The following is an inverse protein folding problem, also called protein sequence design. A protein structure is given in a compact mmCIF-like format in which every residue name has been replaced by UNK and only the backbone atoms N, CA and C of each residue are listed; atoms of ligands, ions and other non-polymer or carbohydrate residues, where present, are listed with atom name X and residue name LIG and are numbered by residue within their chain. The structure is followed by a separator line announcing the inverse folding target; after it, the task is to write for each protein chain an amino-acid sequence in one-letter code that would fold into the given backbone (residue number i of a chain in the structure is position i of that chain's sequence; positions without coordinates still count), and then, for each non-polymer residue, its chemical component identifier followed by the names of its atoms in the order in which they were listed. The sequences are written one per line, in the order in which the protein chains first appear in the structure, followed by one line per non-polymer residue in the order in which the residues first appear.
data_IF_301205410398
#
_entry.id   IF_301205410398
#
_cell.length_a   1.000
_cell.length_b   1.000
_cell.length_c   1.000
_cell.angle_alpha   90.00
_cell.angle_beta   90.00
_cell.angle_gamma   90.00
#
_symmetry.space_group_name_H-M   'P 1'
#
loop_
_entity.id
_entity.type
_entity.pdbx_description
1 polymer ?
#
# COMPACT_ATOMS: atom_id res chain seq x y z
N UNK A 1 -28.46 4.38 -33.40
CA UNK A 1 -27.27 4.39 -32.56
C UNK A 1 -27.69 4.09 -31.67
N UNK A 2 -27.15 3.20 -30.70
CA UNK A 2 -27.91 3.00 -29.28
C UNK A 2 -26.69 3.28 -28.91
N UNK A 3 -26.46 4.28 -28.03
CA UNK A 3 -25.40 4.35 -26.72
C UNK A 3 -25.56 3.18 -25.78
N UNK A 4 -24.34 2.95 -25.53
CA UNK A 4 -24.37 1.89 -24.24
C UNK A 4 -24.67 2.33 -22.91
N UNK A 5 -25.38 1.47 -22.03
CA UNK A 5 -25.64 1.81 -20.84
C UNK A 5 -24.45 2.48 -20.12
N UNK A 6 -24.75 3.13 -18.62
CA UNK A 6 -23.70 3.78 -18.16
C UNK A 6 -23.55 3.22 -16.89
N UNK A 7 -22.04 2.06 -16.71
CA UNK A 7 -21.40 1.68 -16.19
C UNK A 7 -21.97 1.92 -14.76
N UNK A 8 -22.60 0.89 -13.23
CA UNK A 8 -22.85 1.15 -12.71
C UNK A 8 -21.89 1.88 -11.46
N UNK A 9 -22.17 2.65 -10.76
CA UNK A 9 -20.73 3.16 -9.74
C UNK A 9 -20.13 2.45 -8.81
N UNK A 10 -19.16 2.05 -9.04
CA UNK A 10 -18.52 1.47 -7.73
C UNK A 10 -19.09 1.35 -6.96
N UNK A 11 -18.89 0.66 -5.91
CA UNK A 11 -19.76 0.53 -4.24
C UNK A 11 -18.37 0.97 -3.54
N UNK A 12 -18.96 2.20 -2.54
CA UNK A 12 -17.66 2.61 -1.75
C UNK A 12 -17.31 1.56 -1.42
N UNK A 13 -16.18 1.88 -0.27
CA UNK A 13 -15.74 0.69 0.87
C UNK A 13 -16.70 0.31 1.49
N UNK A 14 -16.94 -0.74 1.37
CA UNK A 14 -17.79 -1.59 2.85
C UNK A 14 -17.21 -1.21 4.07
N UNK A 15 -18.41 -1.34 4.91
CA UNK A 15 -17.98 -1.23 6.20
C UNK A 15 -16.92 -2.42 6.70
N UNK A 16 -16.70 -3.64 6.46
CA UNK A 16 -15.64 -4.65 6.45
C UNK A 16 -14.73 -4.21 5.49
N UNK A 17 -14.38 -3.29 4.92
CA UNK A 17 -12.92 -2.85 4.12
C UNK A 17 -12.60 -1.20 5.10
N UNK A 18 -13.31 -0.63 5.41
CA UNK A 18 -12.87 0.13 6.68
C UNK A 18 -12.25 -0.79 8.12
N UNK A 19 -12.66 -1.43 8.14
CA UNK A 19 -12.16 -2.75 9.09
C UNK A 19 -10.99 -3.36 8.81
N UNK A 20 -11.09 -3.38 7.50
CA UNK A 20 -9.63 -4.32 7.00
C UNK A 20 -8.56 -3.26 6.81
N UNK A 21 -8.71 -2.37 6.40
CA UNK A 21 -8.02 -0.95 6.54
C UNK A 21 -7.62 -0.65 7.91
N UNK A 22 -8.03 -0.89 8.47
CA UNK A 22 -7.78 -0.33 9.92
C UNK A 22 -7.00 -1.39 10.70
N UNK A 23 -6.92 -2.47 10.42
CA UNK A 23 -5.97 -3.59 11.15
C UNK A 23 -5.06 -4.05 10.45
N UNK A 24 -5.12 -3.93 9.09
CA UNK A 24 -3.87 -3.76 7.78
C UNK A 24 -2.73 -2.20 8.21
N UNK A 25 -3.84 -1.66 8.81
CA UNK A 25 -2.74 0.03 8.97
C UNK A 25 -2.25 0.00 10.38
N UNK A 26 -2.18 -1.50 11.03
CA UNK A 26 -1.11 -1.52 12.36
C UNK A 26 0.23 -2.33 11.49
N UNK A 27 0.22 -2.29 10.92
CA UNK A 27 1.41 -3.59 9.99
C UNK A 27 1.88 -2.59 8.83
N UNK A 28 1.32 -2.17 8.25
CA UNK A 28 1.54 -0.82 7.08
C UNK A 28 1.07 -0.09 7.51
N UNK A 29 1.66 0.58 5.71
CA UNK A 29 1.03 2.45 5.64
C UNK A 29 -0.21 2.22 5.41
N UNK A 30 -1.52 3.10 5.63
CA UNK A 30 -2.46 3.04 4.95
C UNK A 30 -2.76 3.07 3.54
N UNK A 31 -1.87 3.64 3.43
CA UNK A 31 -1.94 3.85 1.47
C UNK A 31 -1.60 2.27 0.85
N UNK A 32 -0.39 1.60 1.48
CA UNK A 32 -0.04 0.02 1.25
C UNK A 32 -1.63 -1.18 2.09
N UNK A 33 -2.21 -0.82 3.03
CA UNK A 33 -3.15 -0.85 3.02
C UNK A 33 -4.15 -1.19 2.07
N UNK A 34 -4.52 0.24 1.60
CA UNK A 34 -5.36 0.06 0.49
C UNK A 34 -4.72 -0.76 -0.72
N UNK A 35 -3.68 -0.18 -1.42
CA UNK A 35 -3.40 -1.11 -2.35
C UNK A 35 -3.37 -2.35 -2.36
N UNK A 36 -3.42 -3.04 -1.00
CA UNK A 36 -2.90 -4.28 -0.89
C UNK A 36 -4.49 -4.72 -1.04
N UNK A 37 -5.49 -4.20 -0.27
CA UNK A 37 -6.89 -4.20 -0.48
C UNK A 37 -7.67 -4.39 -1.77
N UNK A 38 -7.14 -3.51 -2.75
CA UNK A 38 -7.83 -3.29 -3.82
C UNK A 38 -7.61 -4.37 -4.90
N UNK A 39 -6.07 -5.07 -4.63
CA UNK A 39 -5.54 -6.08 -5.90
C UNK A 39 -6.02 -7.24 -4.99
N UNK A 40 -6.07 -7.17 -3.74
CA UNK A 40 -6.54 -8.77 -3.62
C UNK A 40 -8.34 -9.03 -3.57
N UNK A 41 -9.21 -7.60 -3.68
CA UNK A 41 -10.46 -7.91 -4.42
C UNK A 41 -10.59 -8.00 -5.91
N UNK A 42 -9.10 -7.35 -6.90
CA UNK A 42 -9.08 -7.79 -8.27
C UNK A 42 -9.31 -8.79 -8.75
N UNK A 43 -8.71 -9.78 -7.49
CA UNK A 43 -8.30 -10.90 -7.80
C UNK A 43 -9.58 -11.93 -8.11
N UNK A 44 -9.85 -12.88 -9.58
CA UNK A 44 -10.87 -13.21 -10.03
C UNK A 44 -11.34 -14.60 -8.92
N UNK A 45 -10.70 -15.11 -7.98
CA UNK A 45 -11.41 -16.28 -7.53
C UNK A 45 -12.36 -15.36 -5.90
N UNK A 46 -11.46 -14.39 -5.82
CA UNK A 46 -12.17 -13.31 -4.49
C UNK A 46 -12.95 -12.78 -4.71
N UNK A 47 -13.23 -12.16 -5.76
CA UNK A 47 -14.69 -11.29 -6.68
C UNK A 47 -15.33 -12.42 -6.81
N UNK A 48 -15.00 -13.85 -7.61
CA UNK A 48 -16.59 -14.67 -7.75
C UNK A 48 -17.07 -15.18 -6.21
N UNK A 49 -16.14 -14.80 -5.16
CA UNK A 49 -16.87 -15.44 -3.85
C UNK A 49 -17.23 -14.53 -2.86
N UNK A 50 -16.94 -13.44 -3.21
CA UNK A 50 -17.14 -12.12 -2.81
C UNK A 50 -18.83 -11.62 -1.85
N UNK A 51 -18.63 -11.62 -0.57
CA UNK A 51 -19.89 -11.61 0.18
C UNK A 51 -19.72 -12.88 1.07
N UNK A 52 -19.28 -14.11 1.01
CA UNK A 52 -19.16 -15.10 1.05
C UNK A 52 -18.34 -15.72 2.72
N UNK A 53 -17.94 -16.82 3.03
CA UNK A 53 -17.17 -16.69 4.31
C UNK A 53 -16.03 -17.55 3.88
N UNK A 54 -16.19 -18.33 2.13
CA UNK A 54 -14.71 -18.89 1.85
C UNK A 54 -14.50 -17.73 0.95
N UNK A 55 -14.79 -16.42 0.54
CA UNK A 55 -14.50 -15.19 -0.10
C UNK A 55 -13.77 -14.41 0.67
N UNK A 56 -14.06 -14.57 2.06
CA UNK A 56 -13.54 -13.35 3.52
C UNK A 56 -12.34 -14.37 4.03
N UNK A 57 -12.39 -15.60 3.60
CA UNK A 57 -11.32 -16.72 3.78
C UNK A 57 -10.15 -16.49 2.80
N UNK A 58 -10.08 -16.49 2.01
CA UNK A 58 -9.30 -16.16 0.97
C UNK A 58 -9.11 -14.71 0.48
N UNK A 59 -9.65 -14.19 0.90
CA UNK A 59 -9.29 -12.30 0.99
C UNK A 59 -8.20 -11.94 1.79
N UNK A 60 -8.44 -12.76 3.00
CA UNK A 60 -7.34 -12.38 4.34
C UNK A 60 -6.29 -13.13 4.35
N UNK A 61 -6.52 -14.74 3.20
CA UNK A 61 -4.90 -15.24 3.24
C UNK A 61 -4.26 -14.40 2.09
N UNK A 62 -4.84 -13.83 1.12
CA UNK A 62 -4.13 -13.18 -0.06
C UNK A 62 -3.97 -11.79 0.59
N UNK A 63 -4.31 -10.93 1.71
CA UNK A 63 -3.58 -9.73 2.33
C UNK A 63 -2.89 -10.40 2.95
N UNK A 64 -2.56 -11.32 3.71
CA UNK A 64 -1.53 -11.87 4.29
C UNK A 64 -0.13 -12.15 4.08
N UNK A 65 -0.44 -12.73 2.67
CA UNK A 65 0.78 -12.85 1.43
C UNK A 65 0.94 -11.47 0.70
N UNK A 66 0.35 -10.42 0.79
CA UNK A 66 0.49 -9.29 0.20
C UNK A 66 1.58 -8.72 1.29
N UNK A 67 1.11 -8.26 2.44
CA UNK A 67 1.96 -7.83 3.54
C UNK A 67 3.22 -8.71 3.44
N UNK A 68 3.75 -9.85 3.18
CA UNK A 68 4.83 -10.35 3.32
C UNK A 68 5.73 -9.61 2.26
N UNK A 69 5.61 -9.15 1.28
CA UNK A 69 6.18 -7.65 1.29
C UNK A 69 6.83 -6.85 1.73
N UNK A 70 6.35 -6.34 2.85
CA UNK A 70 6.60 -5.44 4.05
C UNK A 70 7.20 -5.53 5.28
N UNK A 71 6.73 -7.14 5.44
CA UNK A 71 7.42 -7.20 7.17
C UNK A 71 7.56 -8.75 6.81
N UNK A 72 7.91 -9.18 8.21
CA UNK A 72 8.45 -10.76 8.50
C UNK A 72 7.64 -11.86 8.81
N UNK A 73 7.85 -12.61 8.84
CA UNK A 73 6.65 -14.02 9.25
C UNK A 73 6.44 -13.76 10.57
N UNK A 74 6.63 -13.60 11.42
CA UNK A 74 6.20 -13.36 12.88
C UNK A 74 5.13 -11.94 12.57
N UNK A 75 5.32 -11.22 11.79
CA UNK A 75 4.40 -10.44 11.87
C UNK A 75 3.32 -10.81 10.76
N UNK A 76 3.74 -11.61 9.84
CA UNK A 76 2.50 -12.03 9.14
C UNK A 76 1.39 -13.14 9.76
N UNK A 77 2.27 -13.80 10.99
CA UNK A 77 1.53 -14.68 11.70
C UNK A 77 0.53 -13.95 12.30
N UNK A 78 0.66 -12.63 13.11
CA UNK A 78 -0.13 -11.82 13.65
C UNK A 78 -1.23 -11.28 12.87
N UNK A 79 -0.89 -10.50 11.79
CA UNK A 79 -1.96 -10.49 10.53
C UNK A 79 -3.14 -11.10 10.63
N UNK A 80 -2.35 -12.26 10.19
CA UNK A 80 -3.26 -13.34 9.92
C UNK A 80 -4.14 -13.94 11.29
N UNK A 81 -3.90 -13.84 11.98
CA UNK A 81 -4.50 -13.77 13.30
C UNK A 81 -5.20 -13.19 13.78
N UNK A 82 -5.07 -11.63 13.53
CA UNK A 82 -6.20 -10.53 14.15
C UNK A 82 -6.76 -10.49 12.56
N UNK A 83 -6.80 -10.60 11.33
CA UNK A 83 -7.75 -10.91 10.12
C UNK A 83 -8.78 -12.25 10.75
N UNK A 84 -8.54 -13.17 10.91
CA UNK A 84 -9.04 -14.41 11.92
C UNK A 84 -9.95 -14.14 12.91
N UNK A 85 -9.80 -12.91 13.93
CA UNK A 85 -10.20 -12.47 15.11
C UNK A 85 -11.61 -11.52 14.83
N UNK A 86 -11.06 -10.91 13.25
CA UNK A 86 -12.56 -10.03 12.96
C UNK A 86 -13.69 -10.64 12.66
N UNK A 87 -13.75 -11.83 12.15
CA UNK A 87 -14.80 -12.72 12.07
C UNK A 87 -15.57 -13.39 13.01
N UNK A 88 -15.13 -12.94 14.29
CA UNK A 88 -15.97 -13.52 16.01
C UNK A 88 -16.25 -12.55 16.38
N UNK A 89 -16.07 -11.10 16.44
CA UNK A 89 -16.55 -10.00 17.10
C UNK A 89 -18.06 -9.65 16.53
N UNK A 90 -18.84 -9.61 17.49
CA UNK A 90 -20.25 -8.63 16.85
C UNK A 90 -19.82 -8.07 16.37
N UNK A 91 -21.28 -6.96 15.99
CA UNK A 91 -20.95 -5.78 14.86
C UNK A 91 -21.57 -4.99 16.05
N UNK A 92 -20.60 -3.74 17.06
CA UNK A 92 -21.31 -3.21 18.13
C UNK A 92 -20.93 -1.84 16.39
N UNK A 93 -21.82 -0.78 16.51
CA UNK A 93 -21.64 0.23 15.91
C UNK A 93 -20.86 0.98 17.27
N UNK A 94 -19.73 1.41 16.65
CA UNK A 94 -19.10 2.54 17.86
C UNK A 94 -19.44 3.68 17.02
N UNK A 95 -19.97 4.28 18.23
CA UNK A 95 -20.02 6.01 17.96
C UNK A 95 -18.55 6.74 18.32
N UNK A 96 -18.72 7.76 17.56
CA UNK A 96 -17.42 8.95 17.19
C UNK A 96 -16.91 8.74 18.61
N UNK A 97 -15.14 9.17 18.54
CA UNK A 97 -14.46 10.44 18.37
C UNK A 97 -12.68 9.82 18.77
N UNK A 98 -12.32 10.19 17.69
CA UNK A 98 -10.88 10.52 17.89
C UNK A 98 -10.60 11.77 17.05
N UNK A 99 -9.82 12.50 17.82
CA UNK A 99 -8.99 14.02 17.28
C UNK A 99 -8.60 13.86 15.93
N UNK A 100 -9.01 14.41 15.13
CA UNK A 100 -8.50 14.46 13.88
C UNK A 100 -7.32 15.77 13.69
N UNK A 101 -6.00 15.11 13.29
CA UNK A 101 -5.45 16.51 12.73
C UNK A 101 -5.93 16.60 11.85
N UNK A 102 -5.80 18.55 11.53
CA UNK A 102 -6.74 18.85 9.94
C UNK A 102 -6.53 18.34 8.76
N UNK A 103 -7.68 18.71 7.86
CA UNK A 103 -7.36 18.01 6.33
C UNK A 103 -6.79 19.05 5.28
N UNK A 104 -6.13 18.95 4.47
CA UNK A 104 -5.52 19.22 2.98
C UNK A 104 -6.50 19.30 2.30
N UNK A 105 -6.98 20.30 1.56
CA UNK A 105 -8.15 19.73 0.74
C UNK A 105 -8.18 18.72 -0.48
N UNK A 106 -9.47 18.52 -0.43
CA UNK A 106 -10.27 17.15 -1.86
C UNK A 106 -10.09 17.40 -2.93
N UNK A 107 -9.80 16.31 -3.70
CA UNK A 107 -10.47 16.25 -5.17
C UNK A 107 -9.00 16.82 -5.96
N UNK A 108 -9.06 15.75 -7.09
CA UNK A 108 -8.23 15.85 -8.55
C UNK A 108 -6.98 16.14 -8.54
N UNK A 109 -5.80 15.19 -8.33
CA UNK A 109 -4.79 15.27 -9.34
C UNK A 109 -4.18 13.95 -9.56
N UNK A 110 -4.43 13.36 -10.95
CA UNK A 110 -3.80 12.10 -11.30
C UNK A 110 -2.14 12.50 -11.49
N UNK A 111 -1.36 13.22 -11.39
CA UNK A 111 -0.72 13.97 -11.30
C UNK A 111 0.47 13.78 -10.05
N UNK A 112 1.76 14.70 -10.55
CA UNK A 112 2.82 13.81 -10.10
C UNK A 112 3.12 13.62 -8.49
N UNK A 113 3.46 12.53 -7.62
CA UNK A 113 3.24 12.27 -6.28
C UNK A 113 4.79 12.24 -5.89
N UNK A 114 5.30 13.05 -4.83
CA UNK A 114 6.53 12.84 -4.89
C UNK A 114 6.53 12.11 -3.02
N UNK A 115 7.06 11.32 -2.54
CA UNK A 115 7.33 10.84 -1.38
C UNK A 115 8.75 10.76 -0.62
N UNK A 116 8.91 11.47 0.73
CA UNK A 116 10.64 11.70 1.19
C UNK A 116 10.61 11.25 2.14
N UNK A 117 11.69 10.69 2.13
CA UNK A 117 12.22 9.33 2.82
C UNK A 117 13.14 9.74 4.13
N UNK A 118 13.27 9.99 5.49
CA UNK A 118 14.70 10.46 6.32
C UNK A 118 15.30 9.02 6.29
N UNK A 119 16.33 8.92 5.79
CA UNK A 119 17.13 7.45 5.91
C UNK A 119 18.42 7.17 7.14
N UNK A 120 17.90 6.72 8.50
CA UNK A 120 19.00 6.80 9.63
C UNK A 120 19.08 5.43 10.02
N UNK A 121 18.37 4.58 9.54
CA UNK A 121 18.44 2.51 10.22
C UNK A 121 18.11 2.14 9.07
N UNK A 122 18.21 0.72 9.13
CA UNK A 122 18.10 -0.66 8.40
C UNK A 122 16.91 -0.45 8.10
N UNK A 123 15.87 -0.08 9.07
CA UNK A 123 14.39 -0.11 8.84
C UNK A 123 14.12 0.44 7.73
N UNK A 124 14.92 1.79 7.40
CA UNK A 124 14.32 2.71 6.72
C UNK A 124 15.00 2.15 4.89
N UNK A 125 16.00 1.43 5.13
CA UNK A 125 15.94 0.63 3.87
C UNK A 125 14.85 0.09 2.99
N UNK A 126 14.47 -0.28 4.00
CA UNK A 126 13.45 -1.38 3.83
C UNK A 126 12.33 -0.59 3.01
N UNK A 127 11.98 -0.21 4.20
CA UNK A 127 10.83 1.32 3.90
C UNK A 127 10.71 1.93 2.63
N UNK A 128 12.33 2.52 2.02
CA UNK A 128 12.31 2.88 0.97
C UNK A 128 12.49 2.27 -0.37
N UNK A 129 12.75 0.60 -0.45
CA UNK A 129 12.19 -0.27 -1.24
C UNK A 129 10.67 -0.74 -1.23
N UNK A 130 10.22 -0.68 -0.04
CA UNK A 130 8.94 -0.59 0.10
C UNK A 130 7.79 0.32 -0.82
N UNK A 131 8.81 1.44 -0.47
CA UNK A 131 7.56 2.88 -1.29
C UNK A 131 7.57 2.83 -2.62
N UNK A 132 9.43 1.96 -3.19
CA UNK A 132 9.36 2.17 -4.56
C UNK A 132 8.62 1.32 -5.36
N UNK A 133 8.94 -0.05 -4.73
CA UNK A 133 7.93 -1.06 -5.14
C UNK A 133 6.18 -0.67 -5.71
N UNK A 134 5.73 0.00 -4.50
CA UNK A 134 4.36 0.43 -4.60
C UNK A 134 4.06 1.70 -5.32
N UNK A 135 4.92 2.64 -5.89
CA UNK A 135 4.86 3.43 -6.93
C UNK A 135 5.07 2.92 -7.89
N UNK A 136 5.82 1.90 -8.17
CA UNK A 136 6.15 1.25 -9.77
C UNK A 136 4.84 0.11 -9.75
N UNK A 137 4.08 -0.46 -8.67
CA UNK A 137 3.14 -1.06 -9.27
C UNK A 137 1.94 -0.11 -9.55
N UNK A 138 1.80 0.81 -8.50
CA UNK A 138 0.72 1.73 -9.14
C UNK A 138 0.84 2.40 -10.43
N UNK A 139 1.81 2.41 -11.22
CA UNK A 139 2.47 2.73 -12.63
C UNK A 139 2.42 1.68 -13.63
N UNK A 140 1.61 0.50 -13.25
CA UNK A 140 1.79 -1.06 -14.17
C UNK A 140 3.07 -1.24 -14.27
N UNK A 141 4.28 -0.92 -13.68
CA UNK A 141 5.53 -1.22 -13.92
C UNK A 141 5.85 -3.20 -14.24
N UNK A 142 6.39 -3.44 -14.95
CA UNK A 142 6.69 -4.67 -14.87
C UNK A 142 7.60 -5.40 -14.04
N UNK A 143 7.37 -6.61 -13.40
CA UNK A 143 8.48 -7.36 -12.57
C UNK A 143 9.99 -7.02 -12.84
N UNK A 144 10.61 -6.63 -13.85
CA UNK A 144 11.68 -6.70 -13.58
C UNK A 144 12.08 -4.71 -13.17
N UNK A 145 11.45 -4.59 -13.85
CA UNK A 145 11.21 -2.82 -13.63
C UNK A 145 11.12 -2.74 -11.86
N UNK A 146 9.91 -3.70 -11.16
CA UNK A 146 10.23 -3.63 -9.70
C UNK A 146 11.76 -3.83 -9.30
N UNK A 147 12.02 -5.17 -9.64
CA UNK A 147 13.60 -5.46 -8.93
C UNK A 147 14.56 -4.64 -9.18
N UNK A 148 14.26 -3.56 -10.37
CA UNK A 148 15.52 -2.91 -10.74
C UNK A 148 15.87 -1.67 -10.03
N UNK A 149 14.03 -0.87 -9.77
CA UNK A 149 13.69 0.22 -8.94
C UNK A 149 14.25 -0.26 -7.60
N UNK A 150 13.78 -1.10 -7.22
CA UNK A 150 14.00 -1.57 -5.21
C UNK A 150 15.25 -1.32 -5.26
N UNK A 151 16.58 -2.13 -6.00
CA UNK A 151 18.09 -2.42 -5.92
C UNK A 151 18.49 -1.09 -5.81
N UNK A 152 18.21 -0.06 -6.99
CA UNK A 152 19.05 0.90 -6.57
C UNK A 152 18.21 1.79 -5.49
N UNK A 153 17.54 1.84 -5.28
CA UNK A 153 16.61 2.73 -4.19
C UNK A 153 17.79 2.01 -2.59
N UNK A 154 17.78 0.81 -3.27
CA UNK A 154 18.30 -0.10 -1.81
C UNK A 154 19.80 0.11 -2.09
N UNK A 155 20.24 0.41 -2.81
CA UNK A 155 22.06 0.94 -3.07
C UNK A 155 22.26 2.22 -2.05
N UNK A 156 21.45 2.86 -3.21
CA UNK A 156 21.14 4.20 -2.60
C UNK A 156 20.99 4.76 -1.11
N UNK A 157 20.21 4.16 -0.07
CA UNK A 157 19.94 4.30 0.82
C UNK A 157 20.50 3.57 1.94
N UNK A 158 21.25 2.53 1.15
CA UNK A 158 22.61 2.09 1.74
C UNK A 158 23.97 2.35 2.26
N UNK A 159 23.86 3.56 1.24
CA UNK A 159 25.49 4.28 0.47
C UNK A 159 24.95 5.69 1.62
N UNK A 160 23.73 6.03 1.84
CA UNK A 160 23.75 6.84 2.57
C UNK A 160 24.02 6.40 4.26
N UNK A 161 23.11 5.62 4.41
CA UNK A 161 24.05 5.13 5.77
C UNK A 161 25.40 4.32 6.33
N UNK A 162 25.70 3.64 5.08
CA UNK A 162 27.24 3.64 5.77
C UNK A 162 27.75 4.69 5.32
N UNK A 163 28.29 5.37 4.41
CA UNK A 163 29.01 6.41 4.13
C UNK A 163 28.68 8.04 4.29
N UNK A 164 27.45 8.12 4.48
CA UNK A 164 26.92 9.47 4.87
C UNK A 164 26.37 9.77 6.26
N UNK A 165 26.16 8.85 6.94
CA UNK A 165 25.69 8.82 8.36
C UNK A 165 24.00 8.82 8.72
N UNK A 166 23.63 8.89 7.38
CA UNK A 166 22.08 9.16 7.06
C UNK A 166 21.93 10.00 6.28
N UNK A 167 20.60 10.00 5.27
CA UNK A 167 20.47 11.20 4.04
C UNK A 167 18.50 11.07 4.23
N UNK A 168 18.75 11.92 2.94
CA UNK A 168 17.20 12.00 2.19
C UNK A 168 16.99 11.28 1.26
N UNK A 169 16.20 10.67 0.98
CA UNK A 169 15.90 9.70 -0.02
C UNK A 169 14.41 10.48 -0.61
N UNK A 170 14.22 10.96 -1.64
CA UNK A 170 12.99 12.04 -2.92
C UNK A 170 12.39 10.92 -3.26
N UNK A 171 10.99 10.25 -3.75
CA UNK A 171 11.12 9.20 -4.72
C UNK A 171 9.51 9.86 -5.17
N UNK A 172 9.59 10.27 -6.95
CA UNK A 172 8.65 10.99 -7.58
C UNK A 172 7.99 9.93 -8.56
N UNK A 173 6.44 10.43 -9.03
CA UNK A 173 6.46 9.88 -10.04
C UNK A 173 5.34 10.59 -10.73
N UNK A 174 5.44 10.15 -11.95
CA UNK A 174 4.45 11.26 -12.90
C UNK A 174 3.64 9.65 -14.17
N UNK A 175 2.54 10.25 -14.31
CA UNK A 175 1.69 9.14 -15.24
C UNK A 175 1.51 9.43 -16.51
N UNK A 176 1.16 10.99 -16.76
CA UNK A 176 1.31 11.58 -18.42
C UNK A 176 2.67 13.08 -18.08
N UNK A 177 3.19 12.99 -19.62
CA UNK A 177 2.71 12.03 -20.79
C UNK A 177 3.10 11.13 -20.68
N UNK A 178 4.01 10.84 -19.84
CA UNK A 178 4.38 9.53 -20.21
C UNK A 178 4.68 8.89 -18.61
N UNK A 179 4.69 7.91 -18.05
CA UNK A 179 4.63 6.74 -16.94
C UNK A 179 6.15 7.36 -16.64
N UNK A 180 6.86 8.04 -15.68
CA UNK A 180 7.95 8.70 -15.10
C UNK A 180 8.46 7.87 -13.70
N UNK A 181 9.16 7.67 -13.81
CA UNK A 181 10.06 7.59 -11.79
C UNK A 181 11.12 8.42 -11.70
N UNK A 182 11.46 9.41 -10.83
CA UNK A 182 12.31 10.06 -10.21
C UNK A 182 12.88 9.31 -8.82
N UNK A 183 14.16 8.90 -8.79
CA UNK A 183 14.49 9.04 -7.52
C UNK A 183 15.72 9.99 -7.04
N UNK A 184 15.54 10.62 -6.35
CA UNK A 184 16.78 11.62 -6.12
C UNK A 184 17.33 11.48 -4.24
N UNK A 185 18.15 11.08 -4.55
CA UNK A 185 19.29 10.98 -3.40
C UNK A 185 20.21 12.67 -2.71
N UNK A 186 19.52 12.79 -1.87
CA UNK A 186 20.89 14.23 -1.14
C UNK A 186 20.96 13.38 0.52
N UNK A 187 22.95 13.79 0.61
CA UNK A 187 23.08 12.95 1.75
C UNK A 187 24.06 14.66 1.97
N UNK A 188 24.90 13.99 3.26
CA UNK A 188 25.50 14.58 3.14
C UNK A 188 27.28 14.36 3.26
N UNK A 189 27.74 13.15 2.41
CA UNK A 189 28.85 12.49 2.56
C UNK A 189 29.64 12.87 1.53
#
# INVERSE_FOLDING_TARGET
MNAPPPTPPRPGPSADDERLLQVLGRYVSRITATGLLENARREPEVAALAGTEEGFARLADRLALGVKLFTDEATRARVRQDLAMMRGAPIRPVGSSVRQPAPAPARAEIGDRTTRLDIRTEADLAEARAVARDLCVRLSARSLVLQRVATIVGELARNMLSYAGGGQLTIGFRTAPRPLITIRAADTG
#
